data_IF_893524867975
#
_entry.id   IF_893524867975
#
_cell.length_a   1.000
_cell.length_b   1.000
_cell.length_c   1.000
_cell.angle_alpha   90.00
_cell.angle_beta   90.00
_cell.angle_gamma   90.00
#
_symmetry.space_group_name_H-M   'P 1'
#
loop_
_entity.id
_entity.type
_entity.pdbx_description
1 polymer ?
#
# COMPACT_ATOMS: atom_id res chain seq x y z
N UNK A 1 9.49 20.26 5.32
CA UNK A 1 8.48 19.44 4.83
C UNK A 1 7.82 19.07 6.13
N UNK A 2 6.12 17.96 5.70
CA UNK A 2 5.65 17.57 7.46
C UNK A 2 6.59 16.20 7.79
N UNK A 3 7.67 16.01 6.85
CA UNK A 3 7.82 14.71 7.53
C UNK A 3 9.51 15.63 8.31
N UNK A 4 9.77 16.68 7.77
CA UNK A 4 11.08 17.40 8.64
C UNK A 4 10.53 18.06 10.29
N UNK A 5 9.10 18.40 9.75
CA UNK A 5 8.67 18.80 11.62
C UNK A 5 7.72 17.50 11.45
N UNK A 6 7.76 16.52 11.46
CA UNK A 6 7.95 14.88 12.33
C UNK A 6 9.31 14.64 13.03
N UNK A 7 9.97 14.75 12.00
CA UNK A 7 11.81 14.24 12.79
C UNK A 7 11.81 15.17 13.75
N UNK A 8 11.98 16.39 13.89
CA UNK A 8 12.05 17.65 14.73
C UNK A 8 11.24 17.35 15.92
N UNK A 9 9.78 16.95 16.14
CA UNK A 9 9.04 17.23 17.23
C UNK A 9 9.32 15.93 17.74
N UNK A 10 9.05 14.55 16.92
CA UNK A 10 9.57 12.98 17.89
C UNK A 10 10.38 12.93 18.59
N UNK A 11 11.76 13.24 18.74
CA UNK A 11 12.29 13.22 19.93
C UNK A 11 11.65 13.95 20.96
N UNK A 12 11.11 15.12 20.88
CA UNK A 12 10.54 16.06 22.41
C UNK A 12 9.43 15.28 23.21
N UNK A 13 8.48 14.32 21.81
CA UNK A 13 7.15 13.98 22.62
C UNK A 13 8.45 12.47 23.38
N UNK A 14 9.06 11.86 22.80
CA UNK A 14 9.85 10.99 23.40
C UNK A 14 10.07 11.37 24.80
N UNK A 15 10.54 12.48 25.29
CA UNK A 15 10.84 12.80 27.02
C UNK A 15 9.79 12.80 27.78
N UNK A 16 8.27 13.04 27.21
CA UNK A 16 7.29 13.16 28.16
C UNK A 16 7.18 11.89 28.26
N UNK A 17 7.05 11.34 30.10
CA UNK A 17 7.14 9.75 30.58
C UNK A 17 5.35 9.83 30.48
N UNK A 18 4.89 8.23 30.14
CA UNK A 18 3.42 7.70 30.00
C UNK A 18 2.61 8.28 28.84
N UNK A 19 3.09 9.17 28.24
CA UNK A 19 2.99 8.95 26.78
C UNK A 19 3.50 8.71 25.59
N UNK A 20 2.75 7.70 24.62
CA UNK A 20 3.49 7.16 23.14
C UNK A 20 2.77 8.03 22.37
N UNK A 21 3.59 8.92 21.43
CA UNK A 21 3.05 9.79 20.55
C UNK A 21 3.61 9.13 19.35
N UNK A 22 3.56 9.05 17.97
CA UNK A 22 3.34 9.03 16.67
C UNK A 22 3.00 10.17 15.73
N UNK A 23 4.19 10.42 15.41
CA UNK A 23 4.23 11.58 14.29
C UNK A 23 3.95 10.59 12.74
N UNK A 24 2.78 10.54 12.17
CA UNK A 24 2.74 10.08 10.79
C UNK A 24 2.49 10.82 9.58
N UNK A 25 3.35 11.05 8.81
CA UNK A 25 2.76 11.49 7.93
C UNK A 25 2.00 10.99 6.58
N UNK A 26 0.41 11.81 6.16
CA UNK A 26 -0.17 11.68 5.32
C UNK A 26 -0.18 10.93 3.90
N UNK A 27 -0.12 9.48 3.83
CA UNK A 27 0.08 9.12 2.60
C UNK A 27 -0.58 9.96 1.23
N UNK A 28 0.02 9.83 0.08
CA UNK A 28 0.04 10.69 -0.96
C UNK A 28 -1.13 9.71 -0.99
N UNK A 29 -1.50 8.86 -1.43
CA UNK A 29 -2.61 7.87 -1.99
C UNK A 29 -3.07 7.13 -0.51
N UNK A 30 -4.38 7.34 0.00
CA UNK A 30 -4.60 6.60 1.04
C UNK A 30 -5.58 7.27 2.18
N UNK A 31 -5.84 6.39 3.20
CA UNK A 31 -6.30 7.46 4.73
C UNK A 31 -4.93 7.96 5.16
N UNK A 32 -5.54 8.94 5.70
CA UNK A 32 -4.72 9.52 6.74
C UNK A 32 -4.08 8.54 8.52
N UNK A 33 -4.50 7.28 8.02
CA UNK A 33 -4.62 6.68 9.09
C UNK A 33 -3.88 5.13 8.90
N UNK A 34 -3.62 4.57 7.77
CA UNK A 34 -3.02 3.71 7.10
C UNK A 34 -1.57 3.28 7.77
N UNK A 35 -1.11 2.76 8.43
CA UNK A 35 -0.05 1.81 8.51
C UNK A 35 1.16 1.06 6.86
N UNK A 36 1.79 1.44 6.80
CA UNK A 36 2.27 0.50 5.23
C UNK A 36 1.97 -0.57 5.20
N UNK A 37 2.13 -1.46 6.51
CA UNK A 37 2.05 -2.67 6.90
C UNK A 37 1.38 -3.11 7.95
N UNK A 38 -0.44 -3.60 7.84
CA UNK A 38 -1.28 -3.83 8.24
C UNK A 38 -1.50 -5.36 8.15
N UNK A 39 -1.40 -6.30 9.16
CA UNK A 39 -1.94 -7.43 8.81
C UNK A 39 -3.12 -7.57 10.17
N UNK A 40 -4.47 -7.78 9.71
CA UNK A 40 -5.70 -8.44 10.17
C UNK A 40 -5.34 -9.98 10.15
N UNK A 41 -6.16 -11.05 11.50
CA UNK A 41 -5.64 -12.41 12.00
C UNK A 41 -7.33 -11.87 12.16
N UNK A 42 -8.12 -13.04 11.67
CA UNK A 42 -9.34 -13.33 11.97
C UNK A 42 -9.48 -14.66 12.74
N UNK A 43 -10.34 -14.85 13.49
CA UNK A 43 -10.19 -15.76 14.73
C UNK A 43 -11.67 -15.73 15.19
N UNK A 44 -11.94 -17.25 16.27
CA UNK A 44 -13.46 -17.08 16.82
C UNK A 44 -12.97 -16.00 18.33
N UNK A 45 -11.58 -16.85 18.95
CA UNK A 45 -11.73 -16.76 20.28
C UNK A 45 -11.04 -15.47 20.39
N UNK A 46 -11.38 -14.29 21.00
CA UNK A 46 -10.96 -12.74 21.99
C UNK A 46 -9.45 -12.72 22.52
N UNK A 47 -9.76 -14.04 23.36
CA UNK A 47 -8.64 -14.16 24.20
C UNK A 47 -7.18 -14.96 23.54
N UNK A 48 -7.32 -15.68 22.69
CA UNK A 48 -6.18 -16.42 21.68
C UNK A 48 -5.87 -15.15 20.80
N UNK A 49 -6.56 -14.57 20.26
CA UNK A 49 -6.72 -13.54 19.46
C UNK A 49 -5.66 -11.98 20.17
N UNK A 50 -6.24 -12.06 20.86
CA UNK A 50 -5.46 -10.78 22.18
C UNK A 50 -4.28 -11.09 21.85
N UNK A 51 -3.70 -12.51 22.75
CA UNK A 51 -2.48 -12.96 22.77
C UNK A 51 -1.54 -13.15 21.71
N UNK A 52 -1.80 -13.64 20.53
CA UNK A 52 -1.43 -13.64 18.96
C UNK A 52 -0.81 -12.21 18.81
N UNK A 53 -2.05 -11.22 18.49
CA UNK A 53 -1.82 -9.91 18.55
C UNK A 53 -0.80 -9.34 19.08
N UNK A 54 -0.79 -9.59 20.20
CA UNK A 54 0.61 -9.16 21.23
C UNK A 54 1.99 -9.79 20.99
N UNK A 55 1.52 -10.73 20.97
CA UNK A 55 2.84 -11.59 20.36
C UNK A 55 4.08 -11.41 19.49
N UNK A 56 3.33 -11.24 18.26
CA UNK A 56 3.52 -10.68 16.79
C UNK A 56 3.77 -9.30 16.97
N UNK A 57 3.23 -8.20 17.71
CA UNK A 57 3.31 -7.00 18.20
C UNK A 57 4.70 -7.41 18.48
N UNK A 58 5.37 -7.93 19.84
CA UNK A 58 6.44 -8.23 20.13
C UNK A 58 7.74 -8.15 19.35
N UNK A 59 7.59 -9.27 18.57
CA UNK A 59 8.19 -9.74 17.20
C UNK A 59 8.57 -8.96 16.51
N UNK A 60 7.46 -8.08 15.78
CA UNK A 60 7.66 -7.35 15.14
C UNK A 60 8.69 -6.47 15.50
N UNK A 61 8.45 -5.68 16.41
CA UNK A 61 9.12 -4.47 17.56
C UNK A 61 10.27 -4.75 17.27
N UNK A 62 10.94 -6.35 17.69
CA UNK A 62 12.58 -6.57 17.65
C UNK A 62 13.48 -6.52 16.69
N UNK A 63 12.36 -6.03 15.14
CA UNK A 63 12.88 -6.65 13.63
C UNK A 63 13.50 -5.32 13.48
N UNK A 64 14.76 -5.06 12.95
CA UNK A 64 15.95 -3.47 12.59
C UNK A 64 14.75 -3.33 11.26
N UNK A 65 14.74 -1.81 11.45
CA UNK A 65 13.70 -1.27 10.18
C UNK A 65 12.08 -1.10 10.37
N UNK A 66 11.53 -1.57 12.03
CA UNK A 66 10.55 -0.97 12.07
C UNK A 66 10.75 -0.46 13.39
N UNK A 67 9.98 1.09 13.11
CA UNK A 67 9.86 1.89 13.67
C UNK A 67 9.05 1.53 14.73
N UNK A 68 7.50 1.25 14.66
CA UNK A 68 6.73 1.05 15.42
C UNK A 68 5.73 -0.15 14.70
N UNK A 69 5.15 -1.07 16.05
CA UNK A 69 4.41 -1.99 15.78
C UNK A 69 3.48 -2.07 16.95
N UNK A 70 1.89 -2.05 16.50
CA UNK A 70 0.83 -1.92 17.64
C UNK A 70 -0.07 -2.78 17.35
N UNK A 71 -0.89 -3.88 17.98
CA UNK A 71 -1.83 -4.45 18.07
C UNK A 71 -3.49 -3.44 18.37
N UNK A 72 -4.79 -4.06 18.06
CA UNK A 72 -5.64 -3.24 18.10
C UNK A 72 -6.48 -3.82 19.13
N UNK A 73 -6.17 -4.98 19.55
CA UNK A 73 -7.22 -5.46 20.68
C UNK A 73 -6.42 -5.65 22.14
N UNK A 74 -6.57 -4.79 23.22
CA UNK A 74 -6.37 -5.42 24.10
C UNK A 74 -7.17 -5.41 25.18
N UNK A 75 -6.91 -6.56 26.04
CA UNK A 75 -7.66 -6.81 27.06
C UNK A 75 -7.21 -6.30 28.24
N UNK A 76 -7.74 -5.30 28.21
CA UNK A 76 -7.19 -3.87 29.56
C UNK A 76 -8.00 -2.99 30.21
N UNK A 77 -9.81 -3.68 30.57
CA UNK A 77 -10.54 -2.43 30.17
C UNK A 77 -10.97 -3.48 31.60
N UNK A 78 -10.97 -2.80 33.12
CA UNK A 78 -11.36 -3.29 34.05
C UNK A 78 -12.92 -3.38 34.00
N UNK A 79 -13.28 -4.46 34.58
CA UNK A 79 -14.68 -4.73 34.25
C UNK A 79 -15.05 -5.61 35.51
N UNK A 80 -16.53 -5.50 36.27
CA UNK A 80 -16.96 -6.02 37.26
C UNK A 80 -17.94 -6.56 36.58
N UNK A 81 -17.95 -8.02 36.39
CA UNK A 81 -18.87 -9.44 36.04
C UNK A 81 -19.90 -9.18 37.24
N UNK A 82 -21.08 -9.11 37.06
CA UNK A 82 -22.49 -9.88 38.30
C UNK A 82 -22.90 -10.96 37.80
N UNK A 83 -22.30 -11.61 38.66
CA UNK A 83 -23.41 -13.00 38.75
C UNK A 83 -24.57 -13.18 39.29
N UNK A 84 -25.45 -13.48 39.04
CA UNK A 84 -27.16 -14.25 39.96
C UNK A 84 -27.14 -15.27 40.42
N UNK A 85 -26.88 -15.16 41.62
CA UNK A 85 -27.50 -16.84 41.84
C UNK A 85 -29.14 -16.99 41.88
N UNK A 86 -29.63 -18.15 40.90
CA UNK A 86 -30.65 -17.96 40.39
C UNK A 86 -31.40 -18.65 41.27
N UNK A 87 -31.05 -19.74 42.26
CA UNK A 87 -31.57 -20.62 43.09
C UNK A 87 -31.73 -19.87 45.02
N UNK A 88 -30.88 -19.25 44.74
CA UNK A 88 -31.43 -18.09 45.92
C UNK A 88 -32.22 -17.20 45.99
N UNK A 89 -32.19 -16.55 44.26
CA UNK A 89 -33.13 -15.17 44.22
C UNK A 89 -34.62 -15.98 43.90
N UNK A 90 -34.88 -17.10 43.59
CA UNK A 90 -35.72 -17.67 43.94
C UNK A 90 -36.51 -18.33 45.15
N UNK A 91 -35.69 -19.16 45.89
CA UNK A 91 -35.42 -18.89 47.56
C UNK A 91 -36.27 -17.65 48.13
N UNK A 92 -35.86 -16.38 47.91
CA UNK A 92 -36.11 -14.76 48.34
C UNK A 92 -37.15 -14.40 47.99
N UNK A 93 -37.58 -15.14 46.62
CA UNK A 93 -39.10 -14.57 45.93
C UNK A 93 -38.81 -13.12 45.29
N UNK A 94 -37.43 -13.38 44.80
CA UNK A 94 -36.53 -12.21 43.92
C UNK A 94 -36.71 -12.73 42.26
N UNK A 95 -37.17 -11.80 41.39
CA UNK A 95 -37.08 -12.13 40.03
C UNK A 95 -35.38 -11.52 39.33
N UNK A 96 -34.75 -12.70 38.07
CA UNK A 96 -33.61 -12.11 37.67
C UNK A 96 -33.85 -10.87 37.20
N UNK A 97 -34.84 -10.70 36.62
CA UNK A 97 -35.45 -9.44 35.67
C UNK A 97 -35.48 -8.26 36.85
N UNK A 98 -36.12 -8.64 37.93
CA UNK A 98 -35.82 -7.27 38.96
C UNK A 98 -34.72 -7.31 39.68
N UNK A 99 -33.69 -7.79 39.62
CA UNK A 99 -32.38 -7.74 40.18
C UNK A 99 -31.78 -6.98 38.85
N UNK A 100 -31.54 -7.15 37.20
CA UNK A 100 -31.08 -6.85 36.69
C UNK A 100 -31.41 -5.28 36.38
N UNK A 101 -32.99 -5.21 35.92
CA UNK A 101 -33.55 -4.24 36.09
C UNK A 101 -33.24 -2.77 37.14
N UNK A 102 -32.87 -3.12 38.77
CA UNK A 102 -32.43 -2.47 39.62
C UNK A 102 -31.22 -2.03 39.25
N UNK A 103 -30.16 -3.32 39.64
CA UNK A 103 -28.99 -2.93 38.05
C UNK A 103 -28.72 -1.66 37.78
N UNK A 104 -29.52 -1.94 36.39
CA UNK A 104 -29.43 -0.93 35.43
C UNK A 104 -29.86 0.20 35.69
N UNK A 105 -31.19 0.74 36.33
CA UNK A 105 -31.02 1.68 36.81
C UNK A 105 -30.38 2.62 37.86
N UNK A 106 -29.91 1.91 39.07
CA UNK A 106 -29.54 2.72 39.81
C UNK A 106 -27.53 2.36 39.10
N UNK A 107 -27.19 2.00 38.97
CA UNK A 107 -25.71 2.24 38.04
C UNK A 107 -25.89 2.79 36.84
N UNK A 108 -26.94 2.64 35.71
CA UNK A 108 -26.69 2.89 34.17
C UNK A 108 -27.67 4.24 33.93
N UNK A 109 -28.52 4.50 35.09
CA UNK A 109 -29.65 5.23 34.87
C UNK A 109 -30.55 4.92 33.80
N UNK A 110 -31.94 5.21 33.76
CA UNK A 110 -32.93 4.84 33.32
C UNK A 110 -33.41 6.57 33.08
N UNK A 111 -33.81 6.65 31.37
CA UNK A 111 -33.68 7.69 30.86
C UNK A 111 -35.55 7.56 30.67
N UNK A 112 -36.15 8.24 31.60
CA UNK A 112 -37.33 7.57 32.45
C UNK A 112 -38.78 8.64 31.38
N UNK A 113 -38.41 9.85 31.15
CA UNK A 113 -39.31 10.70 30.23
C UNK A 113 -38.31 11.70 30.07
N UNK A 114 -39.00 13.11 29.28
CA UNK A 114 -38.43 14.48 28.87
C UNK A 114 -39.51 15.38 29.33
N UNK A 115 -38.94 16.60 29.75
CA UNK A 115 -40.22 17.51 29.63
C UNK A 115 -39.41 18.82 29.22
N UNK A 116 -40.42 19.78 28.89
CA UNK A 116 -40.27 21.06 27.98
C UNK A 116 -40.13 22.32 29.00
N UNK A 117 -38.92 22.95 29.15
CA UNK A 117 -38.47 24.40 29.85
C UNK A 117 -37.99 25.38 28.84
N UNK A 118 -38.37 26.56 28.86
CA UNK A 118 -38.25 27.70 28.23
C UNK A 118 -37.56 27.50 26.33
N UNK A 119 -38.84 26.31 26.06
CA UNK A 119 -38.37 26.28 24.70
C UNK A 119 -37.77 24.79 24.25
N UNK A 120 -36.70 24.41 25.47
CA UNK A 120 -35.98 23.48 25.06
C UNK A 120 -36.55 21.94 25.88
N UNK A 121 -36.23 20.56 25.42
CA UNK A 121 -36.48 19.70 25.99
C UNK A 121 -35.02 18.81 26.81
N UNK A 122 -35.65 18.59 27.91
CA UNK A 122 -34.78 17.69 28.83
C UNK A 122 -35.30 16.62 29.30
N UNK A 123 -34.16 15.55 29.73
CA UNK A 123 -34.48 14.43 29.66
C UNK A 123 -34.41 14.28 31.44
N UNK A 124 -35.46 13.42 31.65
CA UNK A 124 -35.10 13.10 33.27
C UNK A 124 -34.45 11.37 33.53
N UNK A 125 -33.46 11.76 34.20
CA UNK A 125 -32.76 10.37 34.17
C UNK A 125 -32.55 10.04 35.62
N UNK A 126 -33.07 9.36 35.96
CA UNK A 126 -32.82 8.48 37.43
C UNK A 126 -31.86 7.53 37.97
N UNK A 127 -31.37 7.65 38.66
CA UNK A 127 -29.96 6.84 38.66
C UNK A 127 -29.33 7.62 40.55
N UNK A 128 -28.79 6.08 41.13
CA UNK A 128 -28.22 6.67 42.42
C UNK A 128 -27.50 7.88 42.44
N UNK A 129 -27.03 8.45 43.61
CA UNK A 129 -25.97 9.67 43.49
C UNK A 129 -24.39 9.21 43.53
N UNK A 130 -23.38 9.81 43.07
CA UNK A 130 -22.72 9.51 42.72
C UNK A 130 -21.70 8.68 43.69
N UNK A 131 -21.72 9.71 44.83
CA UNK A 131 -21.27 8.36 46.15
C UNK A 131 -21.74 7.89 46.03
N UNK A 132 -22.74 6.76 46.56
CA UNK A 132 -23.44 5.77 46.58
C UNK A 132 -23.08 4.82 45.46
N UNK A 133 -22.07 4.74 44.66
CA UNK A 133 -22.01 4.02 42.96
C UNK A 133 -20.51 4.26 43.01
N UNK A 134 -19.73 5.18 43.64
CA UNK A 134 -18.12 4.74 43.42
C UNK A 134 -17.44 4.08 43.80
N UNK A 135 -17.90 2.94 44.81
CA UNK A 135 -17.38 1.27 44.98
C UNK A 135 -17.99 0.81 44.62
N UNK A 136 -17.56 -0.30 43.84
CA UNK A 136 -18.07 -1.31 43.31
C UNK A 136 -18.71 -2.05 44.43
N UNK A 137 -18.52 -1.95 45.88
CA UNK A 137 -19.05 -2.92 46.90
C UNK A 137 -20.46 -2.21 47.36
N UNK A 138 -20.62 -1.13 47.01
CA UNK A 138 -21.84 -0.32 47.20
C UNK A 138 -23.28 -1.07 46.44
N UNK A 139 -23.37 -1.69 45.65
CA UNK A 139 -24.19 -2.56 44.62
C UNK A 139 -24.64 -3.34 45.43
N UNK A 140 -23.61 -4.39 46.44
CA UNK A 140 -24.29 -5.43 47.47
C UNK A 140 -25.56 -4.43 48.62
N UNK A 141 -25.14 -3.48 48.33
CA UNK A 141 -26.29 -2.05 49.68
C UNK A 141 -27.47 -2.39 48.94
N UNK A 142 -27.88 -2.08 47.64
CA UNK A 142 -28.49 -2.24 47.44
C UNK A 142 -29.90 -3.04 47.06
N UNK A 143 -31.29 -2.63 47.31
CA UNK A 143 -32.31 -3.67 47.55
C UNK A 143 -33.34 -3.60 46.41
N UNK A 144 -34.02 -4.75 46.30
CA UNK A 144 -35.15 -5.20 45.50
C UNK A 144 -36.34 -5.46 45.88
N UNK A 145 -37.09 -5.61 45.39
CA UNK A 145 -38.89 -5.63 45.54
C UNK A 145 -38.71 -7.27 45.74
N UNK A 146 -39.07 -7.73 46.59
CA UNK A 146 -39.36 -9.45 46.85
C UNK A 146 -41.11 -9.58 46.33
N UNK A 147 -41.79 -10.77 46.05
CA UNK A 147 -42.69 -11.42 46.04
C UNK A 147 -43.68 -10.91 47.08
N UNK A 148 -43.58 -11.03 48.35
CA UNK A 148 -43.79 -10.33 49.23
C UNK A 148 -44.48 -8.56 49.65
N UNK A 149 -43.59 -7.85 48.56
CA UNK A 149 -43.38 -6.50 48.83
C UNK A 149 -42.22 -6.19 50.06
N UNK A 150 -41.75 -6.88 49.98
CA UNK A 150 -40.22 -6.84 51.13
C UNK A 150 -39.16 -5.96 50.56
N UNK A 151 -38.52 -5.35 50.98
CA UNK A 151 -37.11 -4.94 50.69
C UNK A 151 -35.79 -6.01 50.91
N UNK A 152 -35.32 -6.75 49.85
CA UNK A 152 -34.44 -7.53 49.94
C UNK A 152 -33.06 -7.16 49.38
N UNK A 153 -32.20 -7.16 50.35
CA UNK A 153 -30.89 -6.78 49.76
C UNK A 153 -30.18 -7.65 48.60
N UNK A 154 -28.98 -6.86 47.64
CA UNK A 154 -28.82 -7.70 46.60
C UNK A 154 -27.54 -8.34 47.13
N UNK A 155 -26.95 -8.32 48.17
CA UNK A 155 -25.69 -9.01 48.74
C UNK A 155 -25.98 -10.66 48.64
N UNK A 156 -27.35 -11.12 49.30
CA UNK A 156 -27.00 -12.99 48.85
C UNK A 156 -27.33 -13.17 48.15
N UNK A 157 -27.68 -12.33 46.66
CA UNK A 157 -28.25 -12.68 45.41
C UNK A 157 -27.41 -12.67 44.08
N UNK A 158 -26.15 -11.79 44.58
CA UNK A 158 -25.46 -11.49 43.41
C UNK A 158 -23.91 -11.74 43.87
N UNK A 159 -23.26 -12.41 43.16
CA UNK A 159 -21.57 -12.27 43.32
C UNK A 159 -20.83 -11.15 42.53
N UNK A 160 -19.85 -10.48 42.63
CA UNK A 160 -19.09 -9.36 42.03
C UNK A 160 -17.62 -10.35 42.02
N UNK A 161 -17.25 -10.18 40.42
CA UNK A 161 -16.33 -11.04 39.71
C UNK A 161 -15.54 -9.92 39.31
N UNK A 162 -14.01 -9.59 39.51
CA UNK A 162 -13.32 -8.51 38.74
C UNK A 162 -12.86 -9.55 37.06
N UNK A 163 -12.79 -8.68 36.46
CA UNK A 163 -12.24 -9.25 35.20
C UNK A 163 -11.83 -8.39 34.41
N UNK A 164 -11.18 -8.62 33.22
CA UNK A 164 -10.73 -7.65 31.94
C UNK A 164 -11.75 -8.08 30.20
N UNK A 165 -11.81 -6.40 30.37
CA UNK A 165 -12.33 -6.93 28.99
C UNK A 165 -11.92 -6.15 27.81
N UNK A 166 -12.30 -6.43 26.64
CA UNK A 166 -11.76 -5.38 25.42
C UNK A 166 -12.40 -3.94 25.22
N UNK A 167 -11.72 -2.95 24.99
CA UNK A 167 -12.03 -1.98 24.87
C UNK A 167 -13.20 -1.93 23.83
N UNK A 168 -13.03 -2.46 22.82
CA UNK A 168 -13.63 -2.84 21.79
C UNK A 168 -13.30 -4.18 20.90
N UNK A 169 -14.46 -4.51 20.42
CA UNK A 169 -14.17 -5.71 19.07
C UNK A 169 -13.88 -5.80 17.92
N UNK A 170 -12.52 -5.41 17.65
CA UNK A 170 -12.64 -5.10 16.08
C UNK A 170 -13.20 -6.71 14.88
N UNK A 171 -13.66 -5.80 14.17
CA UNK A 171 -13.97 -7.22 12.90
C UNK A 171 -13.19 -6.72 11.69
N UNK A 172 -13.01 -7.42 11.13
CA UNK A 172 -12.62 -7.69 10.02
C UNK A 172 -13.20 -8.69 9.23
N UNK A 173 -13.99 -8.10 7.93
CA UNK A 173 -14.96 -8.72 6.73
C UNK A 173 -16.16 -9.78 7.72
N UNK A 174 -16.58 -8.91 8.86
CA UNK A 174 -17.61 -9.16 9.74
C UNK A 174 -17.12 -10.74 10.88
N UNK A 175 -15.77 -11.14 10.53
CA UNK A 175 -15.01 -12.11 11.56
C UNK A 175 -14.48 -11.13 12.56
N UNK A 176 -14.42 -11.68 13.86
CA UNK A 176 -13.51 -11.33 14.45
C UNK A 176 -12.09 -11.28 14.36
N UNK A 177 -11.48 -10.06 14.83
CA UNK A 177 -9.87 -10.10 14.25
C UNK A 177 -9.37 -9.38 15.04
N UNK A 178 -7.42 -9.68 15.32
CA UNK A 178 -6.66 -8.53 15.79
C UNK A 178 -6.23 -7.91 14.55
N UNK A 179 -6.20 -6.68 14.20
CA UNK A 179 -5.29 -5.71 13.68
C UNK A 179 -3.67 -5.62 14.02
N UNK A 180 -2.66 -6.22 13.45
CA UNK A 180 -1.26 -5.52 13.81
C UNK A 180 -0.69 -4.27 12.89
N UNK A 181 -0.80 -3.22 13.11
CA UNK A 181 -0.14 -2.22 12.60
C UNK A 181 1.04 -1.53 12.54
N UNK A 182 2.30 -2.03 11.69
CA UNK A 182 4.01 -1.17 12.10
C UNK A 182 4.25 -0.22 10.73
N UNK A 183 5.13 0.44 11.33
CA UNK A 183 5.36 1.52 10.36
C UNK A 183 6.91 1.30 10.58
N UNK A 184 7.43 1.69 9.18
CA UNK A 184 8.80 1.42 8.93
C UNK A 184 9.60 2.58 8.93
N UNK A 185 11.25 2.28 9.52
CA UNK A 185 12.10 3.68 8.89
C UNK A 185 12.43 3.45 7.04
N UNK A 186 13.13 4.60 7.31
CA UNK A 186 13.50 4.35 5.28
C UNK A 186 14.43 3.70 5.07
N UNK A 187 15.09 2.50 6.00
CA UNK A 187 15.71 1.56 5.92
C UNK A 187 15.37 0.29 5.53
N UNK A 188 14.14 0.04 5.25
CA UNK A 188 13.24 -1.19 5.51
C UNK A 188 12.07 -0.91 4.61
N UNK A 189 12.39 -2.14 3.34
CA UNK A 189 11.04 -1.68 2.43
C UNK A 189 9.87 -2.26 2.61
N UNK A 190 8.52 -2.04 1.95
CA UNK A 190 7.17 -2.50 2.11
C UNK A 190 7.41 -4.55 2.70
N UNK A 191 7.75 -4.00 0.97
CA UNK A 191 7.78 -5.75 0.47
C UNK A 191 8.52 -6.85 1.49
N UNK A 192 9.45 -5.97 1.96
CA UNK A 192 10.31 -7.19 2.82
C UNK A 192 9.49 -6.90 4.25
N UNK A 193 9.54 -5.92 4.85
CA UNK A 193 8.65 -6.06 6.17
C UNK A 193 7.13 -6.99 6.14
N UNK A 194 6.61 -6.81 4.36
CA UNK A 194 5.62 -7.80 4.56
C UNK A 194 5.56 -9.21 4.52
N UNK A 195 7.01 -9.66 4.02
CA UNK A 195 7.52 -10.81 4.01
C UNK A 195 8.15 -11.32 5.34
N UNK A 196 8.18 -10.67 6.16
CA UNK A 196 9.14 -10.60 7.63
C UNK A 196 7.44 -10.43 8.55
N UNK A 197 6.49 -10.18 8.27
CA UNK A 197 5.71 -10.11 9.21
C UNK A 197 4.63 -11.22 8.98
N UNK A 198 4.78 -11.93 7.43
CA UNK A 198 3.60 -12.97 7.92
C UNK A 198 5.19 -14.38 8.14
N UNK A 199 5.64 -14.06 7.95
CA UNK A 199 6.97 -15.31 9.00
C UNK A 199 6.78 -15.02 10.28
N UNK A 200 6.50 -14.17 10.57
CA UNK A 200 6.20 -14.09 12.16
C UNK A 200 5.12 -14.45 12.09
N UNK A 201 3.75 -13.96 12.08
CA UNK A 201 2.60 -14.57 11.75
C UNK A 201 2.41 -15.79 11.58
N UNK A 202 3.13 -16.90 10.75
CA UNK A 202 2.94 -18.03 10.74
C UNK A 202 3.67 -18.74 11.64
N UNK A 203 4.31 -18.38 12.21
CA UNK A 203 5.63 -19.05 13.69
C UNK A 203 4.58 -18.93 14.65
N UNK A 204 3.96 -17.91 14.80
CA UNK A 204 3.09 -17.60 16.28
C UNK A 204 1.60 -18.43 15.72
N UNK A 205 1.01 -18.38 15.07
CA UNK A 205 -0.50 -19.07 14.96
C UNK A 205 -0.37 -20.28 14.75
N UNK A 206 -1.16 -21.09 15.15
CA UNK A 206 -1.60 -22.33 14.99
C UNK A 206 -2.02 -22.99 13.96
N UNK A 207 -1.34 -23.84 13.13
CA UNK A 207 -1.76 -24.30 11.31
C UNK A 207 -3.20 -24.01 10.97
N UNK A 208 -4.22 -24.18 12.07
CA UNK A 208 -5.93 -24.49 12.11
C UNK A 208 -6.62 -23.20 12.80
N UNK A 209 -7.58 -22.86 12.22
CA UNK A 209 -8.74 -21.87 12.87
C UNK A 209 -8.28 -20.37 13.06
N UNK A 210 -7.05 -19.75 12.38
CA UNK A 210 -6.98 -18.60 12.38
C UNK A 210 -6.58 -18.26 10.64
N UNK A 211 -7.10 -16.92 10.30
CA UNK A 211 -6.39 -16.55 8.70
C UNK A 211 -5.90 -15.42 8.61
N UNK A 212 -5.23 -14.78 7.74
CA UNK A 212 -3.75 -13.72 7.72
C UNK A 212 -4.51 -12.94 6.83
N UNK A 213 -4.93 -11.69 6.92
CA UNK A 213 -5.46 -11.04 5.89
C UNK A 213 -4.34 -9.60 6.01
N UNK A 214 -4.03 -9.43 4.68
CA UNK A 214 -3.35 -7.98 4.73
C UNK A 214 -4.55 -7.00 3.99
N UNK A 215 -4.41 -5.51 4.72
CA UNK A 215 -5.60 -4.76 5.14
C UNK A 215 -4.57 -3.62 4.48
N UNK A 216 -5.43 -2.18 4.69
CA UNK A 216 -4.68 -0.87 4.05
C UNK A 216 -3.78 -0.93 2.93
N UNK A 217 -2.58 -0.13 3.17
CA UNK A 217 -1.42 -0.36 2.00
C UNK A 217 -1.18 -1.48 1.60
N UNK A 218 -0.73 -2.57 2.50
CA UNK A 218 -0.02 -3.87 2.10
C UNK A 218 -1.26 -4.49 1.16
N UNK A 219 -2.49 -4.62 1.44
CA UNK A 219 -3.23 -5.33 0.83
C UNK A 219 -3.18 -4.21 -0.86
N UNK A 220 -3.20 -2.79 -0.61
CA UNK A 220 -2.85 -2.19 -2.39
C UNK A 220 -2.17 -2.62 -2.78
N UNK A 221 -0.69 -2.65 -2.23
CA UNK A 221 0.77 -3.42 -2.07
C UNK A 221 0.89 -4.43 -2.92
N UNK A 222 -0.07 -5.35 -2.38
CA UNK A 222 0.06 -7.09 -2.84
C UNK A 222 -1.14 -6.91 -4.04
N UNK A 223 -1.95 -6.48 -4.15
CA UNK A 223 -2.98 -6.45 -4.95
C UNK A 223 -2.53 -5.79 -6.50
N UNK A 224 -1.53 -4.48 -6.25
CA UNK A 224 -1.11 -3.88 -7.42
C UNK A 224 -0.01 -4.52 -8.38
N UNK A 225 0.61 -5.59 -7.39
CA UNK A 225 1.78 -6.27 -8.34
C UNK A 225 1.33 -6.86 -9.31
N UNK A 226 0.66 -7.70 -9.13
CA UNK A 226 -0.03 -8.77 -9.97
C UNK A 226 -0.72 -8.11 -10.96
N UNK A 227 -1.65 -6.65 -10.89
CA UNK A 227 -2.35 -5.89 -11.95
C UNK A 227 -1.19 -5.20 -12.94
N UNK A 228 0.21 -4.85 -12.04
CA UNK A 228 0.66 -3.91 -13.05
C UNK A 228 1.92 -4.84 -14.11
N UNK A 229 2.49 -6.14 -13.33
CA UNK A 229 2.59 -7.15 -14.50
C UNK A 229 1.69 -7.22 -15.83
N UNK A 230 0.39 -7.37 -15.27
CA UNK A 230 -0.67 -7.43 -16.94
C UNK A 230 -0.68 -6.12 -17.37
N UNK A 231 -0.58 -5.36 -16.71
CA UNK A 231 -0.54 -4.15 -17.59
C UNK A 231 1.04 -3.53 -18.35
N UNK A 232 1.90 -4.49 -17.46
CA UNK A 232 3.26 -4.58 -18.77
C UNK A 232 3.33 -5.04 -20.01
N UNK A 233 2.50 -6.35 -19.45
CA UNK A 233 2.48 -7.47 -20.87
C UNK A 233 1.25 -6.59 -21.42
N UNK A 234 0.70 -6.28 -21.74
CA UNK A 234 -0.72 -5.59 -22.03
C UNK A 234 -0.07 -4.10 -23.22
N UNK A 235 0.74 -3.29 -22.52
CA UNK A 235 1.60 -2.25 -22.97
C UNK A 235 2.70 -2.78 -23.98
N UNK A 236 3.09 -3.86 -23.63
CA UNK A 236 4.79 -4.56 -24.79
C UNK A 236 3.93 -4.99 -25.74
N UNK A 237 2.79 -5.85 -25.60
CA UNK A 237 1.75 -6.43 -26.64
C UNK A 237 1.22 -5.48 -27.14
N UNK A 238 0.38 -4.12 -26.95
CA UNK A 238 -0.27 -3.33 -27.98
C UNK A 238 0.85 -2.75 -28.67
N UNK A 239 1.98 -2.39 -27.84
CA UNK A 239 3.46 -1.25 -28.81
C UNK A 239 3.53 -2.46 -29.50
N UNK A 240 3.74 -3.53 -29.74
CA UNK A 240 4.31 -4.78 -30.67
C UNK A 240 3.14 -4.90 -31.83
N UNK A 241 1.74 -5.43 -31.32
CA UNK A 241 1.07 -5.31 -32.29
C UNK A 241 0.67 -3.71 -33.38
N UNK A 242 0.67 -2.76 -32.89
CA UNK A 242 1.27 -1.32 -33.36
C UNK A 242 2.42 -0.93 -34.02
N UNK A 243 3.21 -1.86 -33.82
CA UNK A 243 4.57 -1.30 -34.61
C UNK A 243 4.59 -2.88 -35.82
N UNK A 244 4.06 -3.94 -35.59
CA UNK A 244 4.11 -5.00 -36.32
C UNK A 244 3.02 -4.68 -37.76
N UNK A 245 1.95 -3.74 -37.30
CA UNK A 245 0.81 -3.57 -38.22
C UNK A 245 1.77 -2.20 -38.78
N UNK A 246 2.41 -1.41 -38.51
CA UNK A 246 3.14 -0.08 -38.93
C UNK A 246 4.21 -0.80 -39.98
N UNK A 247 5.18 -1.40 -39.39
CA UNK A 247 6.17 -2.23 -40.34
C UNK A 247 6.07 -2.76 -41.16
N UNK A 248 4.64 -3.60 -41.35
CA UNK A 248 4.33 -4.91 -42.20
C UNK A 248 5.24 -6.05 -41.96
N UNK A 249 5.96 -6.27 -40.87
CA UNK A 249 6.74 -7.15 -40.08
C UNK A 249 6.92 -7.32 -38.56
N UNK A 250 7.09 -8.86 -38.47
CA UNK A 250 7.00 -9.10 -37.40
C UNK A 250 8.30 -8.99 -36.46
N UNK A 251 9.24 -8.72 -36.97
CA UNK A 251 10.42 -8.95 -36.66
C UNK A 251 11.28 -7.56 -36.18
N UNK A 252 10.52 -6.18 -36.87
CA UNK A 252 11.04 -5.33 -36.96
C UNK A 252 10.84 -4.50 -35.68
N UNK A 253 9.35 -4.97 -34.73
CA UNK A 253 9.06 -5.32 -33.92
C UNK A 253 9.75 -5.57 -32.76
N UNK A 254 10.03 -6.81 -32.48
CA UNK A 254 11.00 -7.32 -31.49
C UNK A 254 12.54 -6.37 -31.49
N UNK A 255 13.16 -5.89 -32.34
CA UNK A 255 14.36 -4.81 -32.66
C UNK A 255 13.91 -3.62 -31.76
N UNK A 256 13.02 -3.15 -31.74
CA UNK A 256 12.61 -1.77 -30.92
C UNK A 256 12.41 -2.01 -29.99
N UNK A 257 11.70 -3.10 -29.23
CA UNK A 257 11.40 -3.06 -28.04
C UNK A 257 12.47 -4.10 -26.98
N UNK A 258 13.69 -4.65 -27.87
CA UNK A 258 14.78 -4.64 -26.91
C UNK A 258 15.31 -3.48 -26.35
N UNK A 259 15.16 -2.27 -27.23
CA UNK A 259 15.62 -1.28 -26.15
C UNK A 259 14.62 -0.66 -24.66
N UNK A 260 13.46 -1.17 -24.64
CA UNK A 260 12.97 -1.11 -23.43
C UNK A 260 13.40 -1.99 -22.49
N UNK A 261 13.54 -2.98 -22.67
CA UNK A 261 14.52 -3.88 -21.53
C UNK A 261 15.38 -2.93 -21.29
N UNK A 262 16.66 -2.64 -22.43
CA UNK A 262 17.70 -1.50 -21.29
C UNK A 262 17.10 -0.11 -20.79
N UNK A 263 15.91 0.11 -20.84
CA UNK A 263 15.78 1.26 -20.09
C UNK A 263 14.95 0.78 -18.61
N UNK A 264 14.49 -0.01 -18.72
CA UNK A 264 14.25 -1.13 -17.85
C UNK A 264 15.97 -1.01 -16.43
N UNK A 265 16.55 -1.85 -16.89
CA UNK A 265 17.54 -1.79 -16.40
C UNK A 265 18.52 -0.55 -15.96
N UNK A 266 17.86 0.42 -17.02
CA UNK A 266 18.34 1.88 -16.56
C UNK A 266 17.76 2.31 -15.36
N UNK A 267 16.19 2.40 -15.51
CA UNK A 267 15.56 2.81 -14.06
C UNK A 267 16.17 1.87 -13.23
N UNK A 268 16.17 0.73 -12.79
CA UNK A 268 16.23 0.01 -11.60
C UNK A 268 18.02 0.24 -11.29
N UNK A 269 18.80 0.45 -12.07
CA UNK A 269 20.18 0.92 -11.39
C UNK A 269 19.96 2.91 -11.22
N UNK A 270 19.53 3.96 -11.69
CA UNK A 270 18.87 4.78 -11.45
C UNK A 270 18.17 4.99 -9.70
N UNK A 271 17.22 3.99 -9.55
CA UNK A 271 16.52 3.83 -8.71
C UNK A 271 17.43 3.07 -6.85
N UNK A 272 18.28 2.39 -7.98
CA UNK A 272 19.44 1.66 -6.81
C UNK A 272 20.19 2.90 -6.26
N UNK A 273 20.90 3.78 -7.66
CA UNK A 273 22.07 4.57 -7.06
C UNK A 273 21.56 5.56 -6.32
N UNK A 274 20.44 6.17 -6.11
CA UNK A 274 19.50 7.54 -5.56
C UNK A 274 19.66 6.83 -4.30
N UNK A 275 19.24 5.35 -3.84
CA UNK A 275 18.86 5.04 -2.35
C UNK A 275 20.16 4.90 -2.12
N UNK A 276 21.12 4.69 -2.82
CA UNK A 276 22.73 4.01 -2.06
C UNK A 276 23.03 5.86 -2.09
N UNK A 277 22.98 6.66 -2.26
CA UNK A 277 23.21 8.10 -2.27
C UNK A 277 22.68 8.72 -0.89
N UNK A 278 21.25 8.30 -1.05
CA UNK A 278 20.29 8.51 0.59
C UNK A 278 21.07 8.15 1.46
N UNK A 279 21.32 6.60 1.71
CA UNK A 279 22.01 6.09 2.56
C UNK A 279 23.32 6.49 3.26
N UNK A 280 24.06 7.70 2.29
CA UNK A 280 24.84 8.37 2.76
C UNK A 280 24.85 9.51 3.11
N UNK A 281 23.95 9.92 2.98
CA UNK A 281 22.99 11.53 3.56
C UNK A 281 23.51 12.15 2.40
N UNK A 282 23.76 11.90 1.36
CA UNK A 282 24.09 13.09 -0.23
C UNK A 282 22.81 13.48 -0.75
N UNK A 283 21.80 12.77 -0.45
CA UNK A 283 20.55 13.46 -1.38
C UNK A 283 19.15 13.03 -0.21
N UNK A 284 18.38 13.86 -0.07
CA UNK A 284 17.06 13.23 0.57
C UNK A 284 15.77 12.74 0.05
N UNK A 285 15.89 12.15 -1.68
CA UNK A 285 14.95 11.82 -2.14
C UNK A 285 15.29 10.73 -2.46
N UNK A 286 14.09 9.62 -1.68
CA UNK A 286 14.40 8.03 -1.89
C UNK A 286 14.36 7.46 -3.68
N UNK A 287 15.06 6.72 -4.04
CA UNK A 287 14.61 6.00 -4.92
C UNK A 287 13.94 4.42 -4.63
N UNK A 288 12.81 5.26 -3.85
CA UNK A 288 12.47 2.84 -3.62
C UNK A 288 11.19 2.32 -4.55
N UNK A 289 11.10 1.16 -4.62
CA UNK A 289 10.30 1.04 -5.91
C UNK A 289 8.63 0.81 -4.88
N UNK A 290 7.92 1.72 -5.54
CA UNK A 290 6.79 1.90 -5.02
C UNK A 290 5.88 2.05 -6.01
N UNK A 291 4.62 1.87 -6.24
CA UNK A 291 3.40 2.06 -7.09
C UNK A 291 4.05 3.32 -8.01
N UNK A 292 4.65 4.49 -7.89
CA UNK A 292 4.53 5.62 -8.62
C UNK A 292 5.79 5.31 -9.70
N UNK A 293 7.09 4.59 -8.92
CA UNK A 293 8.36 4.16 -9.93
C UNK A 293 7.82 3.00 -10.34
N UNK A 294 7.06 2.18 -10.61
CA UNK A 294 6.40 1.37 -11.48
C UNK A 294 5.43 1.63 -12.58
N UNK A 295 4.54 2.71 -12.42
CA UNK A 295 3.73 3.41 -12.98
C UNK A 295 4.89 4.35 -14.15
N UNK A 296 5.67 4.66 -13.67
CA UNK A 296 6.97 5.34 -14.37
C UNK A 296 7.51 4.21 -15.19
N UNK A 297 7.92 3.00 -15.25
CA UNK A 297 8.15 2.06 -15.95
C UNK A 297 7.39 1.65 -17.18
N UNK A 298 6.82 1.64 -16.95
CA UNK A 298 5.30 1.52 -18.01
C UNK A 298 4.79 2.75 -18.52
N UNK A 299 4.98 3.82 -18.12
CA UNK A 299 5.41 5.12 -19.59
C UNK A 299 6.45 4.87 -20.38
N UNK A 300 7.64 4.46 -19.40
CA UNK A 300 8.84 3.65 -20.27
C UNK A 300 8.86 3.53 -21.76
N UNK A 301 7.96 2.27 -21.39
CA UNK A 301 7.93 1.69 -22.92
C UNK A 301 7.24 2.28 -24.17
N UNK A 302 6.67 3.59 -23.95
CA UNK A 302 6.18 4.35 -24.93
C UNK A 302 7.25 5.54 -25.40
N UNK A 303 8.04 5.85 -24.37
CA UNK A 303 8.77 6.94 -24.22
C UNK A 303 10.05 6.76 -25.60
N UNK A 304 10.83 5.16 -24.92
CA UNK A 304 12.06 4.81 -24.99
C UNK A 304 11.64 4.56 -26.94
N UNK A 305 10.29 3.64 -26.98
CA UNK A 305 10.11 2.76 -28.39
C UNK A 305 10.20 3.84 -30.04
N UNK A 306 9.92 5.21 -29.31
CA UNK A 306 9.67 6.49 -30.02
C UNK A 306 11.01 6.16 -31.00
N UNK A 307 12.13 6.82 -29.74
CA UNK A 307 13.43 6.90 -30.09
C UNK A 307 14.30 5.59 -31.18
N UNK A 308 13.56 3.92 -31.24
CA UNK A 308 14.20 3.19 -31.79
C UNK A 308 13.24 2.98 -32.87
N UNK A 309 12.14 3.20 -33.05
CA UNK A 309 11.36 3.82 -34.03
C UNK A 309 12.04 4.61 -35.16
N UNK A 310 12.31 5.47 -34.60
CA UNK A 310 13.13 6.65 -35.71
C UNK A 310 14.20 6.07 -36.35
N UNK A 311 15.04 5.42 -35.95
CA UNK A 311 15.90 4.92 -36.22
C UNK A 311 15.95 3.82 -37.04
N UNK A 312 15.22 2.67 -36.87
CA UNK A 312 14.42 1.48 -37.79
C UNK A 312 13.71 1.93 -38.92
N UNK A 313 12.88 2.92 -38.79
CA UNK A 313 11.99 3.39 -39.87
C UNK A 313 12.82 3.97 -41.03
N UNK A 314 14.17 4.84 -40.37
CA UNK A 314 14.79 5.29 -41.47
C UNK A 314 15.87 4.45 -42.17
N UNK A 315 16.43 3.13 -41.06
CA UNK A 315 17.13 2.58 -42.11
C UNK A 315 16.09 1.84 -43.36
N UNK A 316 15.66 1.41 -42.97
CA UNK A 316 14.24 0.85 -43.79
C UNK A 316 13.97 2.01 -45.36
N UNK A 317 13.97 3.18 -44.96
CA UNK A 317 13.76 3.97 -46.05
C UNK A 317 14.78 4.10 -47.37
N UNK A 318 15.85 4.30 -46.40
CA UNK A 318 17.20 4.37 -47.36
C UNK A 318 17.62 3.05 -47.57
N UNK A 319 17.34 1.50 -47.32
CA UNK A 319 17.78 0.47 -47.68
C UNK A 319 16.33 0.65 -48.78
N UNK A 320 14.95 0.52 -48.94
CA UNK A 320 14.31 0.65 -49.90
C UNK A 320 14.94 1.80 -51.22
N UNK A 321 15.84 2.73 -50.59
CA UNK A 321 16.02 3.71 -51.88
C UNK A 321 17.55 3.15 -52.15
N UNK A 322 18.19 1.57 -52.20
CA UNK A 322 19.12 1.04 -52.96
C UNK A 322 20.37 0.80 -52.00
N UNK A 323 20.45 1.40 -51.04
CA UNK A 323 21.67 1.67 -49.78
C UNK A 323 21.93 0.41 -49.12
N UNK A 324 23.08 -0.72 -49.66
CA UNK A 324 23.64 -1.78 -48.82
C UNK A 324 23.62 -1.25 -46.84
N UNK A 325 23.18 -2.68 -46.46
CA UNK A 325 22.67 -2.97 -45.46
C UNK A 325 23.70 -1.80 -44.11
N UNK A 326 24.89 -1.67 -44.14
CA UNK A 326 25.70 -1.36 -43.41
C UNK A 326 25.52 0.21 -43.76
N UNK A 327 25.65 0.89 -44.72
CA UNK A 327 25.42 1.92 -44.74
C UNK A 327 24.41 2.65 -44.50
N UNK A 328 23.11 1.93 -45.04
CA UNK A 328 21.75 2.26 -44.61
C UNK A 328 21.44 2.41 -43.22
N UNK A 329 22.02 2.01 -42.70
CA UNK A 329 22.05 1.63 -40.51
C UNK A 329 22.67 3.04 -40.31
N UNK A 330 23.88 3.06 -40.62
CA UNK A 330 24.82 4.27 -40.57
C UNK A 330 24.46 5.28 -40.60
N UNK A 331 24.22 5.41 -42.13
CA UNK A 331 23.49 6.36 -42.20
C UNK A 331 22.07 7.42 -41.20
N UNK A 332 21.29 6.26 -41.12
CA UNK A 332 20.07 6.34 -40.39
C UNK A 332 20.85 6.93 -39.10
N UNK A 333 21.78 6.03 -38.09
CA UNK A 333 21.63 6.39 -36.76
C UNK A 333 22.55 7.61 -37.32
N UNK A 334 23.66 8.42 -37.78
CA UNK A 334 24.14 9.65 -38.21
C UNK A 334 22.93 10.52 -38.45
N UNK A 335 21.97 10.44 -39.01
CA UNK A 335 21.35 11.41 -39.01
C UNK A 335 19.82 11.38 -38.05
N UNK A 336 19.64 10.51 -37.61
CA UNK A 336 18.61 10.66 -36.51
C UNK A 336 19.15 11.28 -35.22
N UNK A 337 20.85 11.06 -34.92
CA UNK A 337 21.25 11.08 -33.76
C UNK A 337 20.85 12.83 -33.40
N UNK A 338 20.71 13.90 -33.73
CA UNK A 338 20.40 14.71 -33.06
C UNK A 338 19.05 15.00 -32.50
N UNK A 339 18.26 14.70 -33.74
CA UNK A 339 16.40 14.59 -33.19
C UNK A 339 16.50 14.05 -31.87
N UNK A 340 16.53 12.19 -32.21
CA UNK A 340 16.53 11.97 -30.82
C UNK A 340 17.43 12.40 -29.57
N UNK A 341 18.62 12.79 -29.51
CA UNK A 341 19.14 13.80 -28.62
C UNK A 341 18.04 14.65 -27.93
N UNK A 342 17.75 15.54 -28.97
CA UNK A 342 16.95 16.68 -28.58
C UNK A 342 15.88 16.51 -27.81
N UNK A 343 15.36 15.59 -28.42
CA UNK A 343 13.77 14.61 -27.98
C UNK A 343 13.84 14.08 -26.57
N UNK A 344 14.81 13.49 -26.71
CA UNK A 344 15.13 12.60 -25.46
C UNK A 344 15.60 14.22 -24.09
N UNK A 345 16.68 14.75 -24.17
CA UNK A 345 17.17 15.67 -23.02
C UNK A 345 15.87 16.73 -22.68
N UNK A 346 14.93 17.57 -23.72
CA UNK A 346 13.50 17.78 -23.64
C UNK A 346 12.26 17.18 -22.71
N UNK A 347 12.38 15.40 -22.60
CA UNK A 347 11.97 15.22 -21.84
C UNK A 347 12.47 14.10 -20.16
N UNK A 348 13.66 13.96 -20.27
CA UNK A 348 14.58 14.34 -18.97
C UNK A 348 14.36 15.51 -18.33
N UNK A 349 14.43 16.45 -19.09
CA UNK A 349 14.89 18.22 -18.38
C UNK A 349 12.92 18.53 -17.78
N UNK A 350 12.03 17.73 -18.39
CA UNK A 350 10.95 17.64 -18.60
C UNK A 350 10.29 17.31 -17.07
N UNK A 351 10.81 15.84 -16.99
CA UNK A 351 10.46 15.18 -15.82
C UNK A 351 11.45 15.49 -14.68
N UNK A 352 12.55 16.61 -14.57
CA UNK A 352 13.24 16.54 -13.81
C UNK A 352 12.41 17.41 -12.47
N UNK A 353 11.60 18.24 -12.09
CA UNK A 353 10.73 18.42 -11.54
C UNK A 353 10.16 17.67 -10.42
N UNK A 354 9.56 16.34 -11.27
CA UNK A 354 9.50 15.35 -10.52
C UNK A 354 10.15 14.49 -9.85
N UNK A 355 11.41 14.41 -10.87
CA UNK A 355 12.40 13.30 -9.88
C UNK A 355 13.12 14.35 -8.65
N UNK A 356 13.41 15.53 -8.93
CA UNK A 356 13.27 15.97 -7.76
C UNK A 356 12.63 16.40 -6.62
N UNK A 357 11.32 15.54 -6.64
CA UNK A 357 10.19 15.62 -5.72
C UNK A 357 9.19 17.28 -5.06
N UNK A 358 9.64 18.35 -6.26
CA UNK A 358 9.17 19.55 -6.34
C UNK A 358 7.70 19.11 -6.02
N UNK A 359 7.41 20.01 -5.13
CA UNK A 359 5.42 20.85 -5.06
C UNK A 359 5.12 20.00 -4.00
N UNK A 360 3.82 19.79 -3.48
CA UNK A 360 3.17 19.42 -2.22
C UNK A 360 2.97 17.51 -2.72
N UNK A 361 3.33 16.87 -1.99
CA UNK A 361 3.81 15.25 -2.32
C UNK A 361 4.50 15.17 -3.39
N UNK A 362 5.33 16.04 -3.43
CA UNK A 362 6.35 15.50 -4.55
C UNK A 362 7.89 14.25 -4.12
N UNK A 363 7.85 13.94 -2.47
CA UNK A 363 8.60 12.98 -2.44
C UNK A 363 7.98 11.93 -2.53
N UNK A 364 6.31 11.52 -2.81
CA UNK A 364 6.02 10.18 -3.11
C UNK A 364 6.62 9.80 -4.39
N UNK A 365 6.75 10.95 -5.45
CA UNK A 365 6.34 10.45 -7.02
C UNK A 365 8.15 10.72 -7.41
N UNK A 366 8.56 11.52 -6.63
CA UNK A 366 10.03 11.24 -6.99
C UNK A 366 10.51 9.54 -7.77
N UNK A 367 10.46 8.77 -7.26
CA UNK A 367 10.82 7.44 -7.76
C UNK A 367 10.31 7.29 -8.82
N UNK A 368 9.07 8.12 -9.65
CA UNK A 368 8.34 7.80 -10.77
C UNK A 368 9.64 8.17 -11.83
N UNK A 369 9.86 9.98 -11.29
CA UNK A 369 10.37 10.99 -12.09
C UNK A 369 12.06 10.09 -12.26
N UNK A 370 12.52 9.87 -10.66
CA UNK A 370 13.97 8.91 -11.21
C UNK A 370 14.14 7.59 -12.29
N UNK A 371 12.61 7.15 -11.96
CA UNK A 371 12.62 5.79 -12.79
C UNK A 371 13.04 6.23 -14.47
N UNK A 372 11.40 7.07 -15.01
CA UNK A 372 11.82 7.78 -16.27
C UNK A 372 13.01 8.59 -17.05
N UNK A 373 14.03 9.45 -15.97
CA UNK A 373 15.29 9.98 -16.43
C UNK A 373 16.04 8.90 -16.36
N UNK A 374 16.24 8.08 -15.77
CA UNK A 374 17.15 7.04 -15.35
C UNK A 374 17.28 6.04 -16.68
N UNK A 375 15.78 5.52 -16.61
CA UNK A 375 15.47 4.36 -18.06
C UNK A 375 15.43 5.56 -19.39
N UNK A 376 15.21 6.55 -19.60
CA UNK A 376 15.69 7.28 -20.44
C UNK A 376 16.92 7.59 -20.76
N UNK A 377 17.94 7.89 -20.03
CA UNK A 377 19.33 8.51 -19.94
C UNK A 377 20.00 7.09 -20.73
N UNK A 378 19.90 5.55 -20.00
CA UNK A 378 20.81 4.29 -20.53
C UNK A 378 20.17 3.85 -21.39
N UNK A 379 18.78 4.05 -21.50
CA UNK A 379 18.22 3.74 -23.21
C UNK A 379 18.68 4.62 -24.54
N UNK A 380 18.54 6.12 -23.86
CA UNK A 380 19.19 6.48 -25.06
C UNK A 380 20.60 6.62 -25.78
N UNK A 381 21.79 6.37 -24.65
CA UNK A 381 22.77 6.01 -24.85
C UNK A 381 23.29 4.79 -25.58
N UNK A 382 22.09 3.74 -24.99
CA UNK A 382 22.10 2.23 -25.75
C UNK A 382 21.88 1.87 -26.84
N UNK A 383 20.77 2.63 -27.39
CA UNK A 383 19.30 2.41 -28.36
C UNK A 383 20.37 3.17 -29.76
N UNK A 384 21.40 4.08 -29.63
CA UNK A 384 22.48 4.22 -30.90
C UNK A 384 23.63 3.03 -31.01
N UNK A 385 24.10 2.35 -30.23
CA UNK A 385 24.48 1.37 -30.31
C UNK A 385 23.76 0.14 -30.74
N UNK A 386 23.33 -0.04 -30.19
CA UNK A 386 22.36 -1.36 -29.75
C UNK A 386 21.11 -1.65 -30.70
N UNK A 387 20.62 -0.93 -31.20
CA UNK A 387 19.51 -1.08 -32.01
C UNK A 387 20.02 -1.26 -33.29
N UNK A 388 20.99 -0.01 -34.13
CA UNK A 388 21.67 -0.07 -35.06
C UNK A 388 22.42 -2.15 -35.43
N UNK A 389 23.19 -2.57 -33.77
CA UNK A 389 23.89 -3.10 -33.94
C UNK A 389 22.80 -4.71 -34.40
N UNK A 390 21.53 -5.11 -33.00
CA UNK A 390 20.62 -5.70 -33.52
C UNK A 390 19.77 -6.00 -34.60
N UNK A 391 19.64 -4.87 -35.26
CA UNK A 391 18.82 -4.52 -37.04
C UNK A 391 19.88 -5.23 -37.78
N UNK A 392 21.40 -4.80 -37.93
CA UNK A 392 22.16 -6.09 -38.57
C UNK A 392 22.14 -6.70 -38.11
N UNK A 393 22.38 -7.71 -37.11
CA UNK A 393 22.79 -9.05 -36.87
C UNK A 393 21.24 -9.63 -37.49
N UNK A 394 19.98 -9.26 -36.81
CA UNK A 394 18.89 -10.23 -37.64
C UNK A 394 18.48 -9.94 -38.45
N UNK A 395 18.43 -8.81 -39.43
CA UNK A 395 18.43 -8.89 -40.81
C UNK A 395 19.27 -9.80 -41.98
N UNK A 396 20.56 -9.67 -41.08
CA UNK A 396 21.74 -10.91 -41.91
C UNK A 396 21.20 -12.29 -41.86
N UNK A 397 21.06 -12.43 -40.85
CA UNK A 397 19.91 -13.79 -40.31
C UNK A 397 18.75 -14.13 -41.18
N UNK A 398 17.87 -13.44 -41.01
CA UNK A 398 16.68 -13.31 -42.09
C UNK A 398 16.97 -13.39 -43.90
N UNK A 399 18.24 -12.49 -44.12
CA UNK A 399 19.01 -12.91 -45.39
C UNK A 399 19.58 -14.41 -45.93
N UNK A 400 20.27 -14.58 -44.90
CA UNK A 400 20.74 -16.18 -44.72
C UNK A 400 19.88 -17.31 -44.96
N UNK A 401 18.45 -17.44 -44.02
CA UNK A 401 17.37 -18.50 -43.58
C UNK A 401 16.53 -17.94 -45.36
N UNK A 402 17.10 -17.53 -45.96
CA UNK A 402 16.11 -17.72 -47.40
C UNK A 402 14.56 -16.78 -47.66
N UNK A 403 14.92 -15.72 -46.93
CA UNK A 403 13.96 -14.36 -47.04
C UNK A 403 14.59 -13.52 -48.22
N UNK A 404 13.89 -13.25 -49.33
CA UNK A 404 14.01 -12.50 -50.36
C UNK A 404 13.61 -10.49 -49.59
N UNK A 405 14.62 -10.06 -49.72
CA UNK A 405 14.14 -8.66 -49.61
C UNK A 405 13.18 -8.12 -50.75
N UNK A 406 11.97 -7.88 -49.77
CA UNK A 406 10.85 -7.20 -50.77
C UNK A 406 11.37 -5.83 -51.07
N UNK A 407 11.60 -6.28 -52.91
CA UNK A 407 11.60 -4.70 -53.59
C UNK A 407 9.91 -4.12 -53.70
N UNK A 408 9.84 -3.76 -53.16
CA UNK A 408 8.44 -3.30 -53.53
C UNK A 408 8.62 -2.23 -54.84
N UNK A 409 8.21 -3.04 -56.40
CA UNK A 409 7.92 -2.51 -57.63
C UNK A 409 7.24 -1.68 -57.45
N UNK A 410 7.85 0.27 -57.31
CA UNK A 410 7.07 1.45 -58.16
C UNK A 410 6.54 0.97 -59.31
N UNK A 411 5.05 0.49 -59.47
CA UNK A 411 4.90 0.89 -61.06
C UNK A 411 4.72 2.10 -61.52
N UNK A 412 5.60 2.86 -61.91
CA UNK A 412 5.66 4.04 -63.04
C UNK A 412 4.78 3.66 -64.04
N UNK A 413 3.66 3.84 -64.13
CA UNK A 413 2.31 3.90 -64.89
C UNK A 413 2.75 4.92 -66.47
N UNK A 414 2.90 4.51 -67.29
CA UNK A 414 3.48 5.03 -68.35
C UNK A 414 2.23 6.29 -68.76
N UNK A 415 2.99 7.36 -68.63
CA UNK A 415 2.20 8.33 -69.28
C UNK A 415 1.68 8.16 -70.33
N UNK A 416 0.37 8.02 -70.94
CA UNK A 416 0.08 7.84 -72.34
C UNK A 416 -0.19 8.73 -73.01
N UNK A 417 0.70 8.90 -74.01
CA UNK A 417 0.58 9.99 -75.33
C UNK A 417 -0.62 9.70 -76.03
N UNK A 418 -1.65 11.03 -76.00
CA UNK A 418 -2.22 11.22 -77.30
C UNK A 418 -2.93 13.18 -76.61
#
# INVERSE_FOLDING_TARGET
SAAEIASDIGPEFKKIPGIVVYTNTPAALGSFLESPVAMAIEGEDLVSLAEYGEEIERRMKQVPGIDYSASNLYLNKPQMDIVIDRERAGDLGVSVRDVASTLQILLGGLDLSTFKLGGETYDVIVQVEESDRDDPRDMLEFTVRGNNNELISLSPVIRQRETIAPREIPHYNRHRAVTVSSNLDDSFTQGEAIRVAERIAREVLPAEGYRIRWTGEAEKFLQSGNALIMAYALAVLVVYLVLAAQFESFIDPLIILMAVAYSFTGALVALGATRVLEDRGLIEISGTLNLFSKIGMVMLVGLVTKNSILIVEFANQLRNRGLDLLDAVEQAARTRFRPILMTSLATIVGVMPIALGLGAGGASRAPMGIAVAGGMIFSTLLTFFLVPATYVVVTRVRVRSGGRPRAQSTELAPAGSS
#
